data_IF_477953640454
#
_entry.id   IF_477953640454
#
_cell.length_a   1.000
_cell.length_b   1.000
_cell.length_c   1.000
_cell.angle_alpha   90.00
_cell.angle_beta   90.00
_cell.angle_gamma   90.00
#
_symmetry.space_group_name_H-M   'P 1'
#
loop_
_entity.id
_entity.type
_entity.pdbx_description
1 polymer ?
#
# COMPACT_ATOMS: atom_id res chain seq x y z
N UNK A 1 16.51 34.13 83.40
CA UNK A 1 16.67 33.08 83.18
C UNK A 1 15.77 32.16 81.90
N UNK A 2 15.23 32.83 81.01
CA UNK A 2 14.13 32.05 80.32
C UNK A 2 14.35 31.04 79.80
N UNK A 3 13.81 29.32 79.78
CA UNK A 3 14.70 28.22 79.58
C UNK A 3 13.55 27.53 78.16
N UNK A 4 14.29 27.97 77.22
CA UNK A 4 13.91 27.35 76.32
C UNK A 4 13.67 25.98 76.05
N UNK A 5 12.76 25.27 76.46
CA UNK A 5 12.42 23.94 76.52
C UNK A 5 12.26 23.12 75.37
N UNK A 6 12.33 21.94 74.87
CA UNK A 6 12.44 21.39 73.80
C UNK A 6 11.44 20.90 72.81
N UNK A 7 9.99 22.06 73.23
CA UNK A 7 8.42 21.97 73.07
C UNK A 7 8.75 22.55 71.51
N UNK A 8 9.77 23.33 71.03
CA UNK A 8 9.60 24.27 69.60
C UNK A 8 9.87 23.81 68.67
N UNK A 9 10.46 22.24 68.46
CA UNK A 9 10.85 21.94 67.36
C UNK A 9 9.37 20.85 66.80
N UNK A 10 8.58 20.46 68.18
CA UNK A 10 7.69 20.16 67.62
C UNK A 10 6.24 20.54 67.08
N UNK A 11 6.55 22.14 67.45
CA UNK A 11 5.36 23.34 66.65
C UNK A 11 5.61 22.98 65.30
N UNK A 12 7.11 23.22 65.13
CA UNK A 12 7.46 23.35 63.98
C UNK A 12 7.03 22.65 62.69
N UNK A 13 7.42 21.16 63.21
CA UNK A 13 7.49 20.07 62.75
C UNK A 13 5.67 19.92 62.18
N UNK A 14 4.62 20.15 62.97
CA UNK A 14 3.44 20.31 62.69
C UNK A 14 2.90 21.83 62.04
N UNK A 15 3.24 22.52 62.04
CA UNK A 15 3.02 23.33 61.11
C UNK A 15 3.24 23.44 59.62
N UNK A 16 5.38 22.61 59.61
CA UNK A 16 5.57 22.31 58.16
C UNK A 16 4.48 20.43 57.64
N UNK A 17 4.04 20.17 58.77
CA UNK A 17 2.77 18.90 58.23
C UNK A 17 1.92 19.09 56.92
N UNK A 18 1.35 19.91 57.13
CA UNK A 18 0.02 20.59 55.71
C UNK A 18 1.13 20.92 54.53
N UNK A 19 1.94 21.31 55.00
CA UNK A 19 3.10 22.19 53.62
C UNK A 19 3.83 20.69 53.15
N UNK A 20 4.38 19.61 53.49
CA UNK A 20 4.52 18.73 53.29
C UNK A 20 3.90 17.47 52.43
N UNK A 21 2.74 17.22 52.81
CA UNK A 21 1.38 16.66 51.95
C UNK A 21 1.25 17.76 50.61
N UNK A 22 1.03 18.90 50.79
CA UNK A 22 0.39 19.71 49.66
C UNK A 22 1.42 19.65 48.61
N UNK A 23 3.28 19.85 49.02
CA UNK A 23 4.26 19.12 48.06
C UNK A 23 4.29 17.58 47.50
N UNK A 24 4.13 16.74 48.42
CA UNK A 24 3.81 15.67 47.81
C UNK A 24 2.31 15.24 46.88
N UNK A 25 1.59 15.80 47.52
CA UNK A 25 0.54 15.75 46.13
C UNK A 25 0.77 16.54 45.00
N UNK A 26 1.06 17.64 45.10
CA UNK A 26 1.69 18.32 43.55
C UNK A 26 2.66 17.31 42.83
N UNK A 27 3.73 16.70 43.54
CA UNK A 27 4.77 15.90 42.77
C UNK A 27 3.83 14.85 42.38
N UNK A 28 3.19 14.00 42.96
CA UNK A 28 2.13 12.91 42.53
C UNK A 28 1.27 13.05 41.32
N UNK A 29 0.60 14.46 41.36
CA UNK A 29 -0.11 14.86 40.22
C UNK A 29 0.54 15.20 38.92
N UNK A 30 1.79 16.21 39.20
CA UNK A 30 3.38 15.95 37.72
C UNK A 30 3.05 14.83 37.64
N UNK A 31 3.93 13.85 38.40
CA UNK A 31 4.14 12.37 37.73
C UNK A 31 3.13 11.44 36.92
N UNK A 32 1.51 11.68 37.66
CA UNK A 32 0.75 10.80 36.83
C UNK A 32 0.29 11.41 35.49
N UNK A 33 0.17 12.94 35.46
CA UNK A 33 0.01 13.55 34.21
C UNK A 33 1.26 13.64 33.12
N UNK A 34 2.55 13.22 33.68
CA UNK A 34 3.42 13.17 32.55
C UNK A 34 3.39 11.19 32.18
N UNK A 35 3.03 10.59 33.40
CA UNK A 35 2.79 9.18 32.66
C UNK A 35 1.39 8.90 31.94
N UNK A 36 0.47 9.76 31.99
CA UNK A 36 -0.51 9.95 30.99
C UNK A 36 -0.80 10.17 29.70
N UNK A 37 0.44 11.49 29.69
CA UNK A 37 1.13 11.90 28.15
C UNK A 37 1.92 11.14 27.57
N UNK A 38 2.37 10.13 28.41
CA UNK A 38 3.40 9.05 27.97
C UNK A 38 2.80 7.93 27.10
N UNK A 39 1.66 7.50 28.15
CA UNK A 39 0.82 6.57 27.81
C UNK A 39 -0.13 6.62 26.64
N UNK A 40 -0.39 8.14 25.96
CA UNK A 40 -0.86 8.17 25.36
C UNK A 40 -0.92 8.51 24.09
N UNK A 41 0.74 9.03 24.66
CA UNK A 41 1.66 9.35 23.34
C UNK A 41 2.19 7.93 22.13
N UNK A 42 2.40 6.77 23.18
CA UNK A 42 2.49 5.54 23.18
C UNK A 42 1.20 4.55 22.06
N UNK A 43 0.20 5.12 22.68
CA UNK A 43 -1.00 4.43 22.27
C UNK A 43 -1.51 5.03 20.82
N UNK A 44 -0.88 6.32 20.40
CA UNK A 44 -1.47 6.99 19.25
C UNK A 44 -0.12 6.39 18.32
N UNK A 45 1.06 5.85 18.56
CA UNK A 45 1.83 5.22 18.14
C UNK A 45 1.93 4.13 17.92
N UNK A 46 1.04 3.17 18.12
CA UNK A 46 0.63 1.69 18.44
C UNK A 46 -0.42 1.91 17.52
N UNK A 47 -1.63 2.84 17.55
CA UNK A 47 -2.95 2.71 16.40
C UNK A 47 -2.24 3.18 14.94
N UNK A 48 -1.03 3.88 14.70
CA UNK A 48 -0.76 4.18 13.50
C UNK A 48 -0.02 2.87 13.10
N UNK A 49 0.64 2.47 13.32
CA UNK A 49 1.80 1.49 13.49
C UNK A 49 0.42 -0.18 12.91
N UNK A 50 -0.64 -0.04 13.82
CA UNK A 50 -1.30 -1.06 13.41
C UNK A 50 -2.20 -1.03 12.09
N UNK A 51 -2.76 0.81 12.01
CA UNK A 51 -3.39 0.85 10.81
C UNK A 51 -2.44 0.63 9.50
N UNK A 52 -1.42 0.88 9.67
CA UNK A 52 0.00 1.00 8.15
C UNK A 52 -0.56 -0.57 8.24
N UNK A 53 -0.41 -1.97 9.12
CA UNK A 53 -0.84 -3.15 8.86
C UNK A 53 -1.52 -3.33 8.36
N UNK A 54 -2.20 -2.98 9.10
CA UNK A 54 -3.94 -3.45 8.37
C UNK A 54 -3.94 -3.14 7.15
N UNK A 55 -3.90 -1.80 6.26
CA UNK A 55 -3.62 -1.13 5.15
C UNK A 55 -3.21 -2.52 3.91
N UNK A 56 -1.92 -2.62 4.96
CA UNK A 56 -0.55 -3.68 4.25
C UNK A 56 -1.14 -4.80 3.69
N UNK A 57 -1.77 -5.34 4.73
CA UNK A 57 -2.16 -7.06 4.80
C UNK A 57 -3.64 -6.51 3.63
N UNK A 58 -4.68 -5.48 3.65
CA UNK A 58 -5.51 -5.24 2.51
C UNK A 58 -5.39 -5.35 1.70
N UNK A 59 -4.17 -4.60 0.98
CA UNK A 59 -3.71 -4.51 0.10
C UNK A 59 -3.17 -5.59 -0.84
N UNK A 60 -2.57 -6.82 -0.38
CA UNK A 60 -2.18 -7.97 -0.32
C UNK A 60 -3.05 -8.88 -0.78
N UNK A 61 -4.01 -8.80 0.21
CA UNK A 61 -5.28 -9.35 0.20
C UNK A 61 -6.00 -8.95 -1.41
N UNK A 62 -6.08 -7.84 -1.74
CA UNK A 62 -6.54 -7.32 -2.86
C UNK A 62 -5.60 -7.35 -4.25
N UNK A 63 -4.48 -7.72 -3.88
CA UNK A 63 -3.31 -8.33 -5.09
C UNK A 63 -3.29 -9.44 -5.12
N UNK A 64 -3.22 -10.59 -4.38
CA UNK A 64 -3.87 -12.00 -4.28
C UNK A 64 -4.85 -12.13 -4.97
N UNK A 65 -5.85 -11.66 -4.82
CA UNK A 65 -7.44 -11.67 -5.83
C UNK A 65 -7.23 -11.46 -7.08
N UNK A 66 -6.85 -10.38 -7.86
CA UNK A 66 -6.78 -9.70 -8.71
C UNK A 66 -5.50 -10.83 -9.68
N UNK A 67 -4.35 -11.00 -9.05
CA UNK A 67 -3.26 -12.28 -9.56
C UNK A 67 -4.11 -13.42 -9.62
N UNK A 68 -4.87 -13.98 -8.80
CA UNK A 68 -5.97 -14.94 -9.25
C UNK A 68 -6.62 -15.00 -10.12
N UNK A 69 -7.51 -13.65 -10.64
CA UNK A 69 -8.27 -13.30 -11.19
C UNK A 69 -7.42 -13.33 -13.21
N UNK A 70 -6.52 -12.65 -12.85
CA UNK A 70 -5.43 -12.47 -14.08
C UNK A 70 -4.75 -13.88 -14.64
N UNK A 71 -5.13 -14.98 -14.03
CA UNK A 71 -4.31 -16.10 -14.29
C UNK A 71 -5.65 -16.74 -14.47
N UNK A 72 -7.19 -16.44 -15.08
CA UNK A 72 -8.47 -17.03 -15.19
C UNK A 72 -8.65 -17.75 -16.58
N UNK A 73 -9.07 -18.45 -16.79
CA UNK A 73 -9.21 -18.74 -18.18
C UNK A 73 -10.51 -18.05 -19.18
N UNK A 74 -11.10 -17.30 -18.23
CA UNK A 74 -12.28 -16.58 -18.76
C UNK A 74 -11.19 -15.00 -19.18
N UNK A 75 -11.47 -14.43 -20.15
CA UNK A 75 -10.79 -12.92 -20.31
C UNK A 75 -11.23 -11.67 -20.00
N UNK A 76 -12.91 -12.15 -19.54
CA UNK A 76 -13.02 -10.75 -19.28
C UNK A 76 -12.65 -10.86 -17.57
N UNK A 77 -12.69 -11.96 -17.02
CA UNK A 77 -11.91 -12.15 -15.53
C UNK A 77 -10.33 -11.98 -15.54
N UNK A 78 -9.40 -12.37 -16.75
CA UNK A 78 -8.18 -11.74 -16.54
C UNK A 78 -7.83 -10.76 -16.94
N UNK A 79 -9.19 -10.00 -17.80
CA UNK A 79 -8.88 -8.40 -17.98
C UNK A 79 -9.13 -7.47 -16.86
N UNK A 80 -9.59 -8.09 -16.04
CA UNK A 80 -10.41 -6.97 -14.70
C UNK A 80 -9.32 -7.27 -13.69
N UNK A 81 -8.47 -9.12 -13.09
CA UNK A 81 -7.55 -8.72 -12.56
C UNK A 81 -6.33 -8.04 -12.89
N UNK A 82 -5.81 -8.04 -14.23
CA UNK A 82 -4.91 -6.89 -14.42
C UNK A 82 -5.34 -5.68 -14.60
N UNK A 83 -6.14 -5.20 -14.42
CA UNK A 83 -7.28 -4.05 -14.72
C UNK A 83 -6.78 -3.54 -12.82
N UNK A 84 -6.92 -4.21 -12.25
CA UNK A 84 -6.87 -4.11 -10.42
C UNK A 84 -5.58 -3.84 -10.07
N UNK A 85 -4.71 -4.96 -10.79
CA UNK A 85 -3.16 -4.70 -10.40
C UNK A 85 -2.57 -3.43 -10.81
N UNK A 86 -3.25 -2.94 -11.88
CA UNK A 86 -2.54 -2.24 -12.52
C UNK A 86 -2.85 -0.44 -11.25
N UNK A 87 -3.97 -0.57 -10.76
CA UNK A 87 -4.42 0.59 -9.78
C UNK A 87 -3.52 -0.61 -8.47
N UNK A 88 -3.64 -1.45 -8.24
CA UNK A 88 -2.71 -1.33 -6.86
C UNK A 88 -1.26 -0.99 -7.15
N UNK A 89 -0.76 -0.88 -8.06
CA UNK A 89 0.56 -1.23 -8.35
C UNK A 89 0.78 0.72 -8.41
N UNK A 90 0.08 1.82 -8.98
CA UNK A 90 0.12 2.50 -8.51
C UNK A 90 -0.06 3.45 -6.92
N UNK A 91 -0.65 2.67 -6.28
CA UNK A 91 -0.52 2.68 -4.77
C UNK A 91 0.77 3.16 -4.06
N UNK A 92 0.47 4.10 -2.91
CA UNK A 92 1.82 4.34 -2.41
C UNK A 92 2.12 3.18 -1.48
N UNK A 93 1.54 1.85 -1.33
CA UNK A 93 1.75 0.47 -0.40
C UNK A 93 2.02 -0.33 -1.47
N UNK A 94 2.60 -0.06 -2.62
CA UNK A 94 3.47 -0.84 -3.45
C UNK A 94 5.09 -0.85 -3.47
N UNK A 95 5.52 -1.18 -2.66
CA UNK A 95 7.34 -0.99 -2.82
C UNK A 95 7.65 -1.86 -4.00
N UNK A 96 9.09 -1.57 -4.14
CA UNK A 96 9.88 -1.68 -5.60
C UNK A 96 9.50 -3.28 -5.75
N UNK A 97 9.61 -4.11 -4.51
CA UNK A 97 10.04 -5.49 -4.29
C UNK A 97 8.65 -5.83 -4.51
N UNK A 98 7.15 -5.12 -4.33
CA UNK A 98 6.21 -5.62 -4.50
C UNK A 98 5.57 -5.50 -6.46
N UNK A 99 6.19 -4.53 -6.61
CA UNK A 99 6.13 -4.40 -7.97
C UNK A 99 7.01 -5.25 -8.69
N UNK A 100 8.15 -5.44 -8.59
CA UNK A 100 8.59 -6.77 -9.36
C UNK A 100 8.05 -8.43 -9.33
N UNK A 101 7.53 -8.28 -8.16
CA UNK A 101 6.20 -9.32 -8.40
C UNK A 101 5.01 -9.33 -9.37
N UNK A 102 4.50 -8.45 -8.93
CA UNK A 102 3.64 -7.91 -10.10
C UNK A 102 4.00 -8.08 -11.56
N UNK A 103 5.18 -7.66 -11.62
CA UNK A 103 5.77 -7.89 -13.03
C UNK A 103 5.53 -9.19 -13.86
N UNK A 104 5.01 -10.20 -13.15
CA UNK A 104 5.10 -11.84 -13.26
C UNK A 104 3.79 -11.66 -14.44
N UNK A 105 2.50 -11.41 -13.47
CA UNK A 105 1.48 -11.12 -14.25
C UNK A 105 1.45 -10.77 -15.45
N UNK A 106 1.97 -9.70 -16.14
CA UNK A 106 1.98 -9.28 -17.37
C UNK A 106 2.83 -9.87 -18.44
N UNK A 107 3.57 -10.82 -17.78
CA UNK A 107 4.77 -11.76 -18.86
C UNK A 107 4.21 -12.42 -19.44
N UNK A 108 3.49 -13.35 -19.33
CA UNK A 108 2.94 -14.48 -19.94
C UNK A 108 2.00 -13.82 -21.31
N UNK A 109 0.80 -13.02 -20.85
CA UNK A 109 -0.24 -12.04 -22.02
C UNK A 109 0.71 -11.65 -22.70
N UNK A 110 1.86 -10.81 -22.73
CA UNK A 110 2.81 -10.17 -23.59
C UNK A 110 3.26 -10.72 -24.55
N UNK A 111 4.54 -12.29 -23.85
CA UNK A 111 5.14 -12.87 -24.78
C UNK A 111 4.28 -13.65 -25.94
N UNK A 112 2.60 -14.29 -25.82
CA UNK A 112 1.87 -14.82 -26.68
C UNK A 112 1.04 -13.31 -27.69
N UNK A 113 1.28 -11.87 -26.89
CA UNK A 113 0.67 -10.40 -28.26
C UNK A 113 1.93 -10.97 -29.83
N UNK A 114 1.62 -10.68 -30.57
CA UNK A 114 2.47 -10.81 -31.74
C UNK A 114 3.39 -9.27 -31.55
N UNK A 115 4.21 -9.72 -31.10
CA UNK A 115 5.48 -9.27 -30.88
C UNK A 115 6.09 -8.04 -32.41
N UNK A 116 5.60 -7.26 -32.98
CA UNK A 116 6.06 -6.71 -34.08
C UNK A 116 5.17 -6.68 -35.33
N UNK A 117 4.77 -6.13 -36.01
CA UNK A 117 4.44 -5.90 -37.85
C UNK A 117 5.36 -6.98 -38.05
N UNK A 118 5.44 -7.88 -37.99
CA UNK A 118 5.96 -8.76 -39.30
C UNK A 118 5.23 -8.49 -40.72
N UNK A 119 6.28 -8.04 -41.24
CA UNK A 119 5.46 -7.39 -42.56
C UNK A 119 5.32 -9.07 -43.36
N UNK A 120 4.47 -9.80 -42.88
CA UNK A 120 3.79 -11.12 -43.99
C UNK A 120 3.23 -10.51 -45.05
N UNK A 121 4.28 -10.92 -46.38
CA UNK A 121 3.57 -10.39 -47.67
C UNK A 121 2.13 -11.24 -47.91
N UNK A 122 1.55 -10.01 -48.13
CA UNK A 122 0.07 -10.09 -48.54
C UNK A 122 -0.67 -11.58 -49.91
N UNK A 123 -0.05 -12.61 -48.60
CA UNK A 123 -0.40 -14.05 -49.86
C UNK A 123 -1.01 -14.67 -49.23
N UNK A 124 -1.22 -14.47 -47.59
CA UNK A 124 -2.20 -16.39 -47.17
C UNK A 124 -3.29 -14.98 -46.65
N UNK A 125 -4.65 -15.16 -47.01
CA UNK A 125 -6.06 -14.80 -46.55
C UNK A 125 -5.86 -15.02 -45.22
N UNK A 126 -6.08 -14.20 -44.06
CA UNK A 126 -6.70 -14.28 -43.26
C UNK A 126 -8.00 -14.52 -42.90
N UNK A 127 -8.16 -15.87 -42.38
CA UNK A 127 -9.24 -16.31 -42.03
C UNK A 127 -9.92 -15.50 -41.07
N UNK A 128 -10.94 -14.72 -40.66
CA UNK A 128 -11.69 -13.90 -40.15
C UNK A 128 -11.24 -14.02 -38.66
N UNK A 129 -10.51 -14.09 -38.17
CA UNK A 129 -9.97 -14.70 -36.73
C UNK A 129 -10.82 -14.49 -35.96
N UNK A 130 -11.25 -15.54 -35.26
CA UNK A 130 -12.47 -16.10 -34.19
C UNK A 130 -12.21 -14.93 -33.02
N UNK A 131 -14.03 -14.85 -32.73
CA UNK A 131 -13.98 -14.52 -31.54
C UNK A 131 -12.77 -14.45 -30.28
N UNK A 132 -12.03 -15.58 -30.45
CA UNK A 132 -10.64 -15.72 -29.71
C UNK A 132 -9.44 -14.93 -29.63
N UNK A 133 -9.03 -14.64 -30.95
CA UNK A 133 -8.30 -12.96 -30.85
C UNK A 133 -8.53 -11.88 -30.44
N UNK A 134 -9.94 -11.69 -30.38
CA UNK A 134 -10.38 -10.23 -29.79
C UNK A 134 -10.39 -10.37 -28.45
N UNK A 135 -10.38 -11.41 -28.00
CA UNK A 135 -10.21 -11.75 -26.08
C UNK A 135 -9.01 -11.88 -25.71
N UNK A 136 -8.23 -12.27 -26.74
CA UNK A 136 -6.85 -12.18 -26.22
C UNK A 136 -6.34 -11.09 -26.39
N UNK A 137 -6.95 -10.13 -27.24
CA UNK A 137 -6.24 -8.52 -27.34
C UNK A 137 -6.39 -8.12 -26.27
N UNK A 138 -7.74 -7.91 -25.83
CA UNK A 138 -8.08 -7.28 -24.64
C UNK A 138 -7.17 -7.89 -23.43
N UNK A 139 -6.93 -9.00 -23.04
CA UNK A 139 -5.78 -9.57 -22.02
C UNK A 139 -4.77 -8.72 -22.39
N UNK A 140 -4.06 -8.84 -23.41
CA UNK A 140 -3.01 -8.43 -23.52
C UNK A 140 -2.64 -6.73 -23.66
N UNK A 141 -4.05 -6.38 -24.19
CA UNK A 141 -3.94 -4.73 -23.96
C UNK A 141 -3.94 -3.97 -22.73
N UNK A 142 -4.83 -4.45 -21.66
CA UNK A 142 -4.53 -4.78 -19.91
C UNK A 142 -3.25 -4.95 -19.44
N UNK A 143 -2.42 -5.94 -19.75
CA UNK A 143 -1.72 -6.55 -19.52
C UNK A 143 0.14 -5.55 -19.89
N UNK A 144 -0.05 -4.81 -20.95
CA UNK A 144 0.49 -3.90 -21.42
C UNK A 144 0.26 -2.77 -20.50
N UNK A 145 -0.71 -2.21 -20.32
CA UNK A 145 -1.49 -1.07 -19.43
C UNK A 145 -0.74 -1.30 -17.60
N UNK A 146 -0.49 -2.67 -17.35
CA UNK A 146 -0.23 -2.82 -15.97
C UNK A 146 1.50 -2.82 -16.63
N UNK A 147 2.02 -3.26 -17.04
CA UNK A 147 3.60 -3.08 -17.82
C UNK A 147 3.98 -1.44 -17.75
N UNK A 148 3.23 -0.77 -18.35
CA UNK A 148 3.13 0.63 -18.13
C UNK A 148 3.15 1.33 -17.09
N UNK A 149 2.68 0.94 -16.11
CA UNK A 149 2.45 1.17 -14.27
C UNK A 149 4.13 1.00 -13.91
N UNK A 150 3.75 -0.35 -14.29
CA UNK A 150 5.00 -1.45 -12.95
C UNK A 150 6.68 -0.67 -13.71
N UNK A 151 6.90 -0.30 -15.20
CA UNK A 151 7.82 0.21 -15.63
C UNK A 151 7.96 1.29 -15.13
N UNK A 152 6.65 2.56 -15.19
CA UNK A 152 7.35 3.53 -14.69
C UNK A 152 7.78 3.98 -13.37
N UNK A 153 7.09 2.86 -12.65
CA UNK A 153 7.06 2.64 -11.11
C UNK A 153 8.53 2.52 -10.81
N UNK A 154 9.11 1.30 -11.21
CA UNK A 154 10.46 1.15 -11.22
C UNK A 154 11.47 2.25 -11.92
N UNK A 155 11.33 2.58 -12.28
CA UNK A 155 12.32 3.63 -13.52
C UNK A 155 12.48 2.93 -15.10
N UNK A 156 11.97 2.06 -15.14
CA UNK A 156 12.25 1.34 -16.54
C UNK A 156 11.68 1.82 -17.79
N UNK A 157 12.13 1.51 -18.99
CA UNK A 157 12.34 2.15 -20.00
C UNK A 157 10.84 0.83 -20.79
N UNK A 158 9.82 1.35 -20.71
CA UNK A 158 8.95 0.70 -21.41
C UNK A 158 8.68 1.17 -23.56
N UNK A 159 8.87 -0.68 -23.56
CA UNK A 159 9.09 -0.67 -25.24
C UNK A 159 7.72 -0.03 -26.25
N UNK A 160 8.28 0.62 -27.13
CA UNK A 160 7.18 1.54 -28.06
C UNK A 160 5.82 0.41 -28.43
N UNK A 161 6.10 -0.58 -28.48
CA UNK A 161 5.12 -1.51 -29.00
C UNK A 161 4.02 -2.00 -27.73
N UNK A 162 4.54 -1.63 -26.25
CA UNK A 162 3.55 -2.14 -25.38
C UNK A 162 2.77 -0.67 -25.27
N UNK A 163 3.26 0.42 -25.36
CA UNK A 163 2.75 1.94 -25.37
C UNK A 163 1.68 1.70 -26.22
N UNK A 164 1.69 1.32 -27.72
CA UNK A 164 0.61 1.02 -28.50
C UNK A 164 -0.24 0.75 -28.39
N UNK A 165 -0.08 -0.79 -27.90
CA UNK A 165 -1.36 -2.21 -27.36
C UNK A 165 -1.56 -1.40 -26.56
N UNK A 166 -1.34 -0.84 -25.61
CA UNK A 166 -2.12 0.03 -23.98
C UNK A 166 -3.06 0.84 -24.46
N UNK A 167 -2.60 1.68 -25.79
CA UNK A 167 -3.42 2.51 -26.10
C UNK A 167 -4.50 2.08 -26.85
N UNK A 168 -4.31 1.12 -27.80
CA UNK A 168 -5.08 0.79 -28.47
C UNK A 168 -6.17 -0.01 -28.10
N UNK A 169 -6.22 -0.61 -26.97
CA UNK A 169 -7.44 -0.86 -26.22
C UNK A 169 -8.83 0.22 -25.56
N UNK A 170 -7.85 1.15 -25.01
CA UNK A 170 -8.76 2.80 -24.67
C UNK A 170 -9.92 3.20 -25.72
N UNK A 171 -9.43 2.53 -26.85
CA UNK A 171 -10.16 3.38 -28.14
C UNK A 171 -11.46 2.97 -28.24
N UNK A 172 -11.84 1.65 -28.03
CA UNK A 172 -12.85 0.70 -28.41
C UNK A 172 -14.21 1.08 -27.32
N UNK A 173 -13.93 1.41 -26.07
CA UNK A 173 -15.32 1.55 -25.13
C UNK A 173 -15.72 3.10 -25.04
N UNK A 174 -15.82 3.42 -25.98
CA UNK A 174 -16.95 4.65 -26.04
C UNK A 174 -18.36 4.42 -27.41
#
# INVERSE_FOLDING_TARGET
MVRSGPAEWWQVLAALGPLAVLIAAVIGAVISLRMLKQRTTADTAALVQQREADNRSEWWRRTQWALDSSLSADPGQAELGLGIMAVLAESDLASPEELEIITVAWQEPLQTAPAQPTIVPPSEAAVPGSKASSRDRVVQGAAARLRLVTDRRLGLATPDWVRELAAGTTHRGQ
#
